data_IF_279799139872
#
_entry.id   IF_279799139872
#
_cell.length_a   1.000
_cell.length_b   1.000
_cell.length_c   1.000
_cell.angle_alpha   90.00
_cell.angle_beta   90.00
_cell.angle_gamma   90.00
#
_symmetry.space_group_name_H-M   'P 1'
#
loop_
_entity.id
_entity.type
_entity.pdbx_description
1 polymer ?
#
# COMPACT_ATOMS: atom_id res chain seq x y z
N UNK A 1 6.21 18.91 14.19
CA UNK A 1 4.90 17.86 13.76
C UNK A 1 3.70 18.32 13.76
N UNK A 2 2.82 18.62 13.05
CA UNK A 2 1.27 18.57 12.91
C UNK A 2 0.61 17.97 11.91
N UNK A 3 -0.27 17.55 12.59
CA UNK A 3 -1.20 16.47 11.48
C UNK A 3 -1.89 17.54 10.53
N UNK A 4 -1.93 17.62 9.04
CA UNK A 4 -3.21 18.22 8.09
C UNK A 4 -4.59 18.06 9.03
N UNK A 5 -5.09 18.96 8.49
CA UNK A 5 -6.69 19.01 8.50
C UNK A 5 -7.14 18.71 7.66
N UNK A 6 -8.64 18.20 7.15
CA UNK A 6 -9.55 17.83 5.92
C UNK A 6 -9.28 19.35 5.36
N UNK A 7 -9.02 20.63 5.60
CA UNK A 7 -9.16 21.42 4.50
C UNK A 7 -7.92 21.17 3.56
N UNK A 8 -6.72 21.35 4.63
CA UNK A 8 -5.12 20.82 4.26
C UNK A 8 -5.22 19.97 3.51
N UNK A 9 -5.78 18.58 3.85
CA UNK A 9 -5.48 17.83 2.76
C UNK A 9 -6.32 17.76 1.03
N UNK A 10 -7.57 18.42 1.59
CA UNK A 10 -8.44 19.20 0.13
C UNK A 10 -7.49 19.57 -0.56
N UNK A 11 -6.87 20.81 -0.02
CA UNK A 11 -5.61 21.61 -0.95
C UNK A 11 -4.96 20.51 -1.25
N UNK A 12 -4.66 19.97 -1.25
CA UNK A 12 -3.15 18.71 -1.53
C UNK A 12 -3.80 18.25 -2.58
N UNK A 13 -5.26 17.91 -2.79
CA UNK A 13 -5.65 17.36 -3.99
C UNK A 13 -5.91 18.61 -4.86
N UNK A 14 -6.61 19.43 -4.40
CA UNK A 14 -6.98 20.44 -5.78
C UNK A 14 -5.37 20.78 -6.79
N UNK A 15 -4.57 20.99 -5.97
CA UNK A 15 -2.89 20.97 -5.98
C UNK A 15 -2.58 19.92 -7.01
N UNK A 16 -3.05 18.61 -6.77
CA UNK A 16 -2.49 17.52 -7.63
C UNK A 16 -1.12 17.31 -7.14
N UNK A 17 -1.32 17.27 -5.63
CA UNK A 17 -0.03 16.65 -4.84
C UNK A 17 -0.50 15.04 -4.56
N UNK A 18 -1.82 14.99 -4.05
CA UNK A 18 -2.50 13.31 -4.15
C UNK A 18 -3.21 13.45 -5.61
N UNK A 19 -3.04 12.48 -6.52
CA UNK A 19 -3.57 12.36 -7.58
C UNK A 19 -4.96 11.29 -7.36
N UNK A 20 -5.77 10.99 -7.83
CA UNK A 20 -7.08 9.97 -7.83
C UNK A 20 -7.61 9.59 -7.35
N UNK A 21 -7.93 10.65 -6.16
CA UNK A 21 -8.52 10.63 -4.91
C UNK A 21 -9.62 11.93 -5.27
N UNK A 22 -10.49 12.92 -3.95
CA UNK A 22 -11.32 13.40 -3.99
C UNK A 22 -11.86 13.70 -2.86
N UNK A 23 -12.19 14.90 -1.97
CA UNK A 23 -13.17 14.88 -0.86
C UNK A 23 -13.65 14.09 -0.08
N UNK A 24 -14.35 13.25 -0.54
CA UNK A 24 -15.26 11.61 -0.49
C UNK A 24 -14.26 11.14 0.40
N UNK A 25 -12.84 10.86 0.03
CA UNK A 25 -12.05 10.30 0.41
C UNK A 25 -11.12 10.73 2.39
N UNK A 26 -11.72 12.31 2.10
CA UNK A 26 -10.84 12.68 3.29
C UNK A 26 -11.07 12.73 4.31
N UNK A 27 -10.88 12.28 5.81
CA UNK A 27 -11.22 12.24 6.82
C UNK A 27 -10.87 13.36 7.93
N UNK A 28 -10.88 13.94 8.89
CA UNK A 28 -10.72 14.81 9.87
C UNK A 28 -9.19 15.19 10.06
N UNK A 29 -8.51 14.11 9.58
CA UNK A 29 -6.52 14.50 9.81
C UNK A 29 -6.20 13.29 9.30
N UNK A 30 -6.60 12.45 7.40
CA UNK A 30 -6.41 11.80 7.27
C UNK A 30 -6.98 10.91 5.84
N UNK A 31 -6.51 10.94 4.93
CA UNK A 31 -6.77 10.25 3.70
C UNK A 31 -7.29 8.99 3.77
N UNK A 32 -8.06 7.99 2.96
CA UNK A 32 -9.00 6.51 3.09
C UNK A 32 -7.68 6.55 1.70
N UNK A 33 -7.34 5.45 1.45
CA UNK A 33 -6.37 5.11 0.28
C UNK A 33 -7.35 3.63 -0.12
N UNK A 34 -6.76 3.63 -1.63
CA UNK A 34 -7.66 2.25 -2.44
C UNK A 34 -6.44 1.38 -2.68
N UNK A 35 -6.76 0.26 -2.73
CA UNK A 35 -6.01 -0.81 -3.38
C UNK A 35 -6.02 -0.40 -5.30
N UNK A 36 -5.10 -0.57 -5.54
CA UNK A 36 -4.48 -0.44 -6.77
C UNK A 36 -4.72 -1.64 -7.60
N UNK A 37 -4.33 -1.33 -9.25
CA UNK A 37 -4.51 -2.61 -10.04
C UNK A 37 -3.57 -3.26 -10.37
N UNK A 38 -2.15 -3.15 -9.52
CA UNK A 38 -0.35 -4.06 -9.60
C UNK A 38 -0.80 -5.00 -8.27
N UNK A 39 -0.70 -5.73 -8.33
CA UNK A 39 -0.45 -6.76 -7.42
C UNK A 39 0.43 -7.80 -7.84
N UNK A 40 1.48 -7.91 -6.29
CA UNK A 40 2.55 -8.98 -6.71
C UNK A 40 2.52 -10.15 -5.38
N UNK A 41 2.45 -10.97 -5.98
CA UNK A 41 2.26 -12.29 -5.47
C UNK A 41 3.27 -13.06 -5.32
N UNK A 42 3.78 -14.01 -4.19
CA UNK A 42 4.99 -15.36 -4.37
C UNK A 42 5.06 -16.39 -5.19
N UNK A 43 5.43 -16.05 -5.90
CA UNK A 43 5.89 -17.27 -6.64
C UNK A 43 6.13 -18.75 -6.02
N UNK A 44 5.06 -19.52 -6.46
CA UNK A 44 5.23 -21.06 -6.05
C UNK A 44 6.19 -21.70 -6.42
N UNK A 45 7.06 -22.57 -5.28
CA UNK A 45 8.10 -23.43 -6.01
C UNK A 45 7.74 -23.79 -7.17
N UNK A 46 8.83 -24.17 -7.92
CA UNK A 46 8.70 -24.87 -8.89
C UNK A 46 8.13 -26.36 -8.93
N UNK A 47 8.24 -27.35 -8.27
CA UNK A 47 7.41 -28.07 -7.73
C UNK A 47 5.83 -27.96 -7.19
N UNK A 48 5.49 -26.91 -7.44
CA UNK A 48 4.25 -26.51 -6.77
C UNK A 48 3.78 -26.51 -5.38
N UNK A 49 4.83 -26.47 -4.88
CA UNK A 49 4.42 -26.39 -3.27
C UNK A 49 4.15 -25.29 -2.75
N UNK A 50 3.44 -24.73 -1.60
CA UNK A 50 3.85 -23.37 -1.24
C UNK A 50 4.58 -23.23 -0.42
N UNK A 51 5.01 -21.77 -0.39
CA UNK A 51 6.47 -21.62 -0.06
C UNK A 51 5.98 -21.02 1.67
N UNK A 52 6.00 -22.06 2.44
CA UNK A 52 6.10 -22.09 3.63
C UNK A 52 7.97 -21.94 4.55
N UNK A 53 7.81 -21.37 4.75
CA UNK A 53 8.88 -21.58 6.18
C UNK A 53 10.64 -21.06 5.13
N UNK A 54 10.66 -20.06 3.92
CA UNK A 54 11.39 -19.68 3.30
C UNK A 54 12.25 -19.08 3.83
N UNK A 55 13.86 -19.48 3.78
CA UNK A 55 14.59 -18.97 4.44
C UNK A 55 15.28 -17.33 3.46
N UNK A 56 15.06 -16.40 3.46
CA UNK A 56 16.10 -15.28 3.07
C UNK A 56 17.39 -14.55 3.43
N UNK A 57 18.09 -14.72 2.71
CA UNK A 57 19.40 -14.00 3.77
C UNK A 57 19.42 -12.59 3.23
N UNK A 58 18.44 -11.89 3.99
CA UNK A 58 18.68 -10.26 3.35
C UNK A 58 19.95 -9.51 3.36
N UNK A 59 20.86 -9.90 4.09
CA UNK A 59 22.09 -9.82 4.02
C UNK A 59 23.14 -9.89 3.02
N UNK A 60 22.65 -10.81 2.00
CA UNK A 60 23.25 -11.69 0.72
C UNK A 60 22.49 -10.38 -0.34
N UNK A 61 21.46 -10.07 0.15
CA UNK A 61 20.68 -9.32 -0.91
C UNK A 61 19.49 -9.69 -1.98
N UNK A 62 19.43 -10.96 -0.94
CA UNK A 62 18.28 -11.93 -1.79
C UNK A 62 16.64 -11.27 -0.94
N UNK A 63 15.68 -11.06 -2.32
CA UNK A 63 14.69 -10.74 -2.32
C UNK A 63 13.49 -12.09 -2.64
N UNK A 64 12.49 -11.62 -2.43
CA UNK A 64 11.14 -12.92 -2.89
C UNK A 64 11.20 -12.35 -4.68
N UNK A 65 11.10 -14.08 -4.26
CA UNK A 65 10.29 -14.08 -6.14
C UNK A 65 9.13 -13.29 -6.16
N UNK A 66 8.41 -12.67 -6.93
CA UNK A 66 6.94 -11.99 -7.23
C UNK A 66 6.91 -12.42 -8.86
N UNK A 67 5.48 -12.78 -8.88
CA UNK A 67 4.84 -12.94 -9.85
C UNK A 67 3.91 -11.54 -9.87
N UNK A 68 3.90 -10.49 -11.05
CA UNK A 68 3.50 -9.22 -11.15
C UNK A 68 1.98 -9.72 -11.64
N UNK A 69 0.93 -9.16 -11.21
CA UNK A 69 -0.79 -9.24 -12.21
C UNK A 69 -1.22 -7.98 -11.89
N UNK A 70 -1.81 -8.06 -12.74
CA UNK A 70 -1.99 -6.66 -13.27
C UNK A 70 -3.75 -6.89 -13.41
N UNK A 71 -4.83 -5.82 -12.72
CA UNK A 71 -5.96 -6.14 -12.41
C UNK A 71 -6.98 -5.16 -12.79
N UNK A 72 -8.37 -5.54 -13.47
CA UNK A 72 -8.70 -4.27 -14.07
C UNK A 72 -9.38 -3.81 -12.89
N UNK A 73 -10.01 -2.28 -12.67
CA UNK A 73 -10.34 -1.86 -11.78
C UNK A 73 -11.74 -1.96 -11.11
N UNK A 74 -11.64 -2.48 -10.10
CA UNK A 74 -13.02 -3.24 -9.67
C UNK A 74 -12.94 -4.42 -9.28
N UNK A 75 -11.74 -5.42 -10.37
CA UNK A 75 -11.73 -7.03 -9.35
C UNK A 75 -11.48 -6.97 -8.42
N UNK A 76 -11.64 -7.97 -8.15
CA UNK A 76 -11.67 -8.91 -6.51
C UNK A 76 -10.06 -9.33 -6.55
N UNK A 77 -9.28 -9.15 -5.51
CA UNK A 77 -8.26 -9.74 -4.84
C UNK A 77 -8.57 -10.72 -3.61
N UNK A 78 -7.95 -11.77 -4.10
CA UNK A 78 -8.27 -12.88 -2.77
C UNK A 78 -6.84 -12.95 -1.87
N UNK A 79 -7.01 -12.85 -0.73
CA UNK A 79 -6.02 -13.13 0.12
C UNK A 79 -6.19 -14.27 0.63
N UNK A 80 -5.49 -15.20 0.61
CA UNK A 80 -5.89 -16.44 1.43
C UNK A 80 -5.16 -16.36 2.74
N UNK A 81 -5.19 -17.10 4.05
CA UNK A 81 -5.23 -17.35 5.03
C UNK A 81 -3.14 -17.56 4.94
N UNK A 82 -2.57 -16.59 5.69
CA UNK A 82 -1.39 -16.76 5.78
C UNK A 82 -0.51 -15.86 4.04
N UNK A 83 -1.11 -15.96 3.49
CA UNK A 83 -0.88 -15.31 2.31
C UNK A 83 -0.39 -13.86 2.00
N UNK A 84 0.85 -13.55 1.85
CA UNK A 84 1.51 -12.24 1.85
C UNK A 84 1.26 -11.67 0.38
N UNK A 85 0.68 -10.37 -0.31
CA UNK A 85 1.27 -9.66 -1.37
C UNK A 85 1.48 -8.17 -1.31
N UNK A 86 2.36 -8.27 -1.97
CA UNK A 86 2.66 -6.84 -2.47
C UNK A 86 1.92 -5.49 -3.36
N UNK A 87 1.24 -4.84 -3.09
CA UNK A 87 0.22 -4.17 -3.59
C UNK A 87 0.67 -2.47 -3.78
N UNK A 88 -0.13 -2.26 -4.60
CA UNK A 88 -0.32 -0.72 -4.88
C UNK A 88 -1.65 0.39 -4.59
N UNK A 89 -0.98 1.87 -3.80
CA UNK A 89 -2.77 2.16 -4.13
C UNK A 89 -3.00 2.56 -5.01
N UNK A 90 -4.41 3.12 -5.36
CA UNK A 90 -4.86 3.80 -6.62
C UNK A 90 -4.36 5.05 -6.82
N UNK A 91 -4.30 5.53 -5.74
CA UNK A 91 -3.67 7.13 -5.78
C UNK A 91 -2.18 7.35 -5.68
N UNK A 92 -1.45 8.19 -6.42
CA UNK A 92 -0.64 8.96 -7.01
C UNK A 92 -0.08 10.22 -5.78
N UNK A 93 0.83 10.01 -5.62
CA UNK A 93 1.49 10.73 -4.45
C UNK A 93 2.43 11.96 -4.84
N UNK A 94 2.35 13.10 -5.02
CA UNK A 94 3.48 14.03 -5.27
C UNK A 94 4.26 15.09 -3.99
N UNK A 95 4.50 14.49 -3.19
CA UNK A 95 4.81 15.42 -1.44
C UNK A 95 5.47 16.49 -1.82
N UNK A 96 5.29 17.80 -1.11
CA UNK A 96 6.05 18.68 -1.06
C UNK A 96 7.47 18.01 -0.27
N UNK A 97 8.47 18.78 -0.39
CA UNK A 97 9.35 18.82 0.76
C UNK A 97 9.36 18.71 1.94
N UNK A 98 8.51 19.34 2.59
CA UNK A 98 8.14 19.45 3.86
C UNK A 98 6.94 18.60 4.36
N UNK A 99 6.28 17.89 3.31
CA UNK A 99 4.79 17.28 3.87
C UNK A 99 5.74 15.42 3.91
N UNK A 100 5.46 14.66 4.85
CA UNK A 100 5.94 13.19 4.92
C UNK A 100 4.48 12.71 5.11
N UNK A 101 4.27 11.21 4.56
CA UNK A 101 3.16 11.09 5.36
C UNK A 101 3.04 9.57 5.51
N UNK A 102 2.36 9.02 6.27
CA UNK A 102 2.48 7.71 7.30
C UNK A 102 0.99 7.02 6.97
N UNK A 103 1.18 5.89 6.68
CA UNK A 103 -0.04 4.76 6.56
C UNK A 103 -0.41 4.00 7.23
N UNK A 104 -1.71 4.14 7.79
CA UNK A 104 -1.88 3.15 8.69
C UNK A 104 -3.17 2.40 8.34
N UNK A 105 -3.23 1.04 8.85
CA UNK A 105 -4.43 0.23 8.49
C UNK A 105 -5.27 0.88 9.21
N UNK A 106 -6.53 0.80 8.04
CA UNK A 106 -7.89 0.89 8.76
C UNK A 106 -8.24 0.43 9.80
N UNK A 107 -8.90 0.35 11.24
CA UNK A 107 -9.55 -0.96 11.93
C UNK A 107 -10.32 -1.82 11.85
N UNK A 108 -11.52 -1.41 10.47
CA UNK A 108 -12.10 -2.44 9.92
C UNK A 108 -11.36 -3.62 9.24
N UNK A 109 -10.15 -3.14 8.70
CA UNK A 109 -9.39 -3.77 7.29
C UNK A 109 -8.96 -4.95 8.59
N UNK A 110 -8.59 -3.95 10.08
CA UNK A 110 -7.31 -4.34 10.53
C UNK A 110 -8.60 -6.30 11.57
N UNK A 111 -9.71 -5.84 11.74
CA UNK A 111 -10.80 -6.60 12.42
C UNK A 111 -11.26 -7.98 11.38
N UNK A 112 -10.97 -7.97 10.01
CA UNK A 112 -10.88 -8.42 8.75
C UNK A 112 -9.72 -9.95 8.73
N UNK A 113 -8.68 -9.26 9.54
CA UNK A 113 -7.90 -10.32 9.67
C UNK A 113 -6.29 -9.95 8.78
N UNK A 114 -6.60 -8.73 7.75
CA UNK A 114 -5.58 -8.22 7.41
C UNK A 114 -4.83 -7.51 8.12
N UNK A 115 -3.34 -7.09 7.53
CA UNK A 115 -2.17 -6.72 8.36
C UNK A 115 -1.67 -5.76 7.30
N UNK A 116 -0.83 -5.13 7.41
CA UNK A 116 0.08 -3.93 6.28
C UNK A 116 1.35 -4.23 6.90
N UNK A 117 2.14 -4.59 7.86
CA UNK A 117 3.67 -5.26 8.15
C UNK A 117 4.22 -4.23 8.65
N UNK A 118 3.39 -3.19 9.29
CA UNK A 118 3.73 -1.91 9.57
C UNK A 118 4.87 -0.89 8.52
N UNK A 119 4.67 -1.62 7.04
CA UNK A 119 5.42 -0.28 5.82
C UNK A 119 4.22 0.86 5.68
N UNK A 120 5.23 2.00 5.31
CA UNK A 120 4.47 2.94 4.37
C UNK A 120 4.79 4.20 5.45
N UNK A 121 6.31 4.16 5.13
CA UNK A 121 6.42 5.71 5.56
C UNK A 121 6.72 6.46 4.15
N UNK A 122 6.24 7.30 3.87
CA UNK A 122 6.63 8.57 2.56
C UNK A 122 7.46 9.66 2.98
N UNK A 123 8.84 9.42 2.61
CA UNK A 123 9.34 10.60 2.71
C UNK A 123 8.83 11.93 2.20
N UNK A 124 9.45 13.16 2.70
CA UNK A 124 9.26 14.26 2.11
C UNK A 124 9.79 14.55 1.01
N UNK A 125 9.44 14.91 -0.36
CA UNK A 125 10.07 15.26 -1.92
C UNK A 125 9.72 13.41 -2.67
N UNK A 126 9.09 12.88 -2.01
CA UNK A 126 8.76 11.69 -2.79
C UNK A 126 7.61 12.04 -3.42
N UNK A 127 7.93 11.80 -5.19
CA UNK A 127 7.09 11.88 -6.56
C UNK A 127 6.36 10.74 -7.01
N UNK A 128 5.57 11.17 -7.86
CA UNK A 128 5.24 10.41 -8.95
C UNK A 128 4.85 8.97 -8.52
N UNK A 129 4.63 8.43 -7.56
CA UNK A 129 4.66 7.30 -7.26
C UNK A 129 3.38 6.67 -6.22
N UNK A 130 2.67 5.87 -6.52
CA UNK A 130 1.97 4.50 -5.73
C UNK A 130 2.80 4.29 -4.53
N UNK A 131 2.05 4.63 -3.49
CA UNK A 131 1.90 3.99 -1.89
C UNK A 131 2.01 2.31 -2.07
N UNK A 132 3.32 1.70 -1.89
CA UNK A 132 3.43 0.49 -1.78
C UNK A 132 2.24 -0.27 -0.09
N UNK A 133 1.62 -1.20 -0.75
CA UNK A 133 1.43 -1.63 0.43
C UNK A 133 1.24 -3.06 0.93
N UNK A 134 2.35 -3.55 2.01
CA UNK A 134 2.33 -4.74 2.41
C UNK A 134 1.43 -5.80 2.99
N UNK A 135 0.60 -5.88 2.06
CA UNK A 135 -0.62 -6.77 3.03
C UNK A 135 -0.13 -8.17 3.31
N UNK A 136 -0.95 -8.91 4.31
CA UNK A 136 -0.77 -10.11 4.63
C UNK A 136 -2.23 -10.46 5.86
N UNK A 137 -2.54 -11.78 4.95
CA UNK A 137 -3.68 -11.77 5.69
C UNK A 137 -3.14 -13.21 7.02
N UNK A 138 -3.64 -12.88 8.35
CA UNK A 138 -2.94 -13.35 9.25
C UNK A 138 -4.05 -14.79 10.04
#
# INVERSE_FOLDING_TARGET
MSLLTYPEICELIDRGVIVGTGPAMVNATSLDIRLGTTVYTEKAHDDGQPVHGRVVRAWMGESLALQREELRLGDEVIFRPGEFKLCCSLEEFNLPDDITAVMHLKSSTGRMGLNHMLAGYCDPGWHSSHMTLELHNS
#
